data_IF_496383633131
#
_entry.id   IF_496383633131
#
_cell.length_a   1.000
_cell.length_b   1.000
_cell.length_c   1.000
_cell.angle_alpha   90.00
_cell.angle_beta   90.00
_cell.angle_gamma   90.00
#
_symmetry.space_group_name_H-M   'P 1'
#
loop_
_entity.id
_entity.type
_entity.pdbx_description
1 polymer ?
#
# COMPACT_ATOMS: atom_id res chain seq x y z
N UNK A 1 10.51 -23.41 47.38
CA UNK A 1 10.53 -23.71 45.96
C UNK A 1 9.32 -23.53 45.10
N UNK A 2 8.06 -24.74 45.41
CA UNK A 2 6.82 -24.76 44.07
C UNK A 2 6.34 -23.35 43.63
N UNK A 3 6.58 -22.00 44.49
CA UNK A 3 5.46 -21.05 44.40
C UNK A 3 6.32 -20.04 43.36
N UNK A 4 8.43 -20.59 43.78
CA UNK A 4 9.00 -19.25 42.27
C UNK A 4 8.67 -20.09 41.16
N UNK A 5 8.85 -21.80 41.09
CA UNK A 5 8.69 -22.18 39.65
C UNK A 5 7.08 -21.67 38.98
N UNK A 6 5.95 -21.53 40.02
CA UNK A 6 4.91 -20.97 39.49
C UNK A 6 4.51 -19.92 38.98
N UNK A 7 5.34 -18.83 39.02
CA UNK A 7 5.61 -17.19 39.16
C UNK A 7 6.55 -17.34 37.89
N UNK A 8 7.61 -18.18 38.10
CA UNK A 8 8.54 -17.96 36.82
C UNK A 8 7.64 -18.52 35.64
N UNK A 9 6.75 -19.43 35.52
CA UNK A 9 6.36 -20.54 34.21
C UNK A 9 5.21 -19.27 34.11
N UNK A 10 4.27 -18.45 35.37
CA UNK A 10 3.33 -17.53 34.63
C UNK A 10 4.09 -16.76 33.88
N UNK A 11 5.07 -16.06 34.07
CA UNK A 11 6.30 -15.17 33.77
C UNK A 11 6.45 -15.13 31.80
N UNK A 12 6.52 -16.68 31.95
CA UNK A 12 7.19 -16.82 30.86
C UNK A 12 5.89 -16.93 29.73
N UNK A 13 4.74 -17.29 29.83
CA UNK A 13 3.67 -17.87 29.44
C UNK A 13 2.91 -16.14 29.26
N UNK A 14 2.92 -15.26 29.66
CA UNK A 14 2.89 -13.88 29.27
C UNK A 14 3.90 -13.15 28.37
N UNK A 15 5.32 -13.63 28.75
CA UNK A 15 5.89 -13.48 27.26
C UNK A 15 5.97 -13.87 25.91
N UNK A 16 5.51 -15.04 25.95
CA UNK A 16 5.41 -15.89 24.52
C UNK A 16 4.17 -15.10 23.79
N UNK A 17 2.63 -14.85 24.68
CA UNK A 17 1.76 -14.57 23.92
C UNK A 17 2.10 -12.99 23.68
N UNK A 18 3.11 -12.12 24.00
CA UNK A 18 3.50 -11.12 23.22
C UNK A 18 3.76 -11.28 21.85
N UNK A 19 5.23 -12.28 21.98
CA UNK A 19 5.37 -12.21 20.99
C UNK A 19 4.26 -12.64 19.40
N UNK A 20 3.17 -13.93 19.71
CA UNK A 20 2.87 -14.71 19.01
C UNK A 20 1.69 -13.58 18.14
N UNK A 21 1.77 -12.44 17.82
CA UNK A 21 1.21 -11.13 17.74
C UNK A 21 1.56 -10.57 16.67
N UNK A 22 2.91 -11.02 15.70
CA UNK A 22 3.58 -10.18 15.15
C UNK A 22 3.27 -10.47 13.61
N UNK A 23 2.58 -9.84 13.22
CA UNK A 23 1.96 -9.54 11.61
C UNK A 23 3.21 -9.49 10.64
N UNK A 24 3.98 -10.29 9.88
CA UNK A 24 4.87 -10.14 9.32
C UNK A 24 4.64 -8.86 7.93
N UNK A 25 5.41 -8.01 7.34
CA UNK A 25 5.02 -7.17 6.62
C UNK A 25 4.53 -8.01 5.16
N UNK A 26 5.19 -9.38 4.74
CA UNK A 26 4.49 -10.43 3.76
C UNK A 26 3.11 -10.40 3.86
N UNK A 27 2.77 -10.74 5.39
CA UNK A 27 1.40 -11.45 5.77
C UNK A 27 0.26 -10.29 5.75
N UNK A 28 0.83 -8.83 5.76
CA UNK A 28 -0.02 -7.62 5.89
C UNK A 28 -0.12 -7.17 4.19
N UNK A 29 1.08 -7.35 3.43
CA UNK A 29 0.70 -7.33 2.03
C UNK A 29 -0.18 -7.96 1.63
N UNK A 30 -0.23 -9.37 1.81
CA UNK A 30 -1.18 -10.32 0.92
C UNK A 30 -2.32 -10.36 1.73
N UNK A 31 -2.91 -9.95 2.64
CA UNK A 31 -4.25 -9.54 2.84
C UNK A 31 -4.27 -8.10 2.59
N UNK A 32 -4.05 -7.77 2.58
CA UNK A 32 -4.24 -5.76 2.07
C UNK A 32 -4.13 -6.39 0.44
N UNK A 33 -3.45 -7.14 -0.37
CA UNK A 33 -4.07 -7.36 -1.99
C UNK A 33 -4.88 -8.68 -2.14
N UNK A 34 -5.57 -9.42 -1.07
CA UNK A 34 -6.43 -10.16 -1.05
C UNK A 34 -7.72 -9.07 -0.59
N UNK A 35 -7.82 -8.27 -0.10
CA UNK A 35 -8.96 -6.99 0.30
C UNK A 35 -9.22 -6.56 -0.50
N UNK A 36 -8.18 -5.82 -1.58
CA UNK A 36 -8.51 -5.15 -2.68
C UNK A 36 -8.92 -5.61 -4.31
N UNK A 37 -8.30 -7.33 -4.09
CA UNK A 37 -8.56 -7.55 -5.37
C UNK A 37 -10.35 -7.89 -5.60
N UNK A 38 -10.27 -7.43 -7.25
CA UNK A 38 -11.73 -7.27 -7.44
C UNK A 38 -12.80 -5.87 -7.42
N UNK A 39 -12.01 -5.02 -6.30
CA UNK A 39 -12.13 -3.69 -5.69
C UNK A 39 -12.44 -2.58 -6.72
N UNK A 40 -13.02 -1.88 -7.05
CA UNK A 40 -12.85 -1.09 -8.18
C UNK A 40 -13.14 0.62 -7.66
N UNK A 41 -11.91 1.20 -7.67
CA UNK A 41 -11.71 2.92 -7.43
C UNK A 41 -12.73 3.49 -7.85
N UNK A 42 -13.68 4.06 -7.66
CA UNK A 42 -14.66 5.23 -8.09
C UNK A 42 -13.84 6.73 -7.73
N UNK A 43 -13.61 7.21 -8.79
CA UNK A 43 -13.45 8.84 -8.91
C UNK A 43 -14.81 9.48 -8.75
N UNK A 44 -14.82 10.72 -8.56
CA UNK A 44 -16.02 11.60 -8.50
C UNK A 44 -16.49 12.00 -9.87
N UNK A 45 -17.30 12.58 -10.29
CA UNK A 45 -17.43 12.61 -11.61
C UNK A 45 -17.09 13.93 -11.99
N UNK A 46 -16.99 14.97 -11.61
CA UNK A 46 -16.53 16.02 -11.48
C UNK A 46 -15.38 16.28 -10.54
N UNK A 47 -14.40 15.87 -10.51
CA UNK A 47 -13.09 16.11 -10.00
C UNK A 47 -13.05 16.76 -9.98
N UNK A 48 -12.55 18.27 -8.84
CA UNK A 48 -12.03 19.42 -8.60
C UNK A 48 -10.31 19.01 -8.26
N UNK A 49 -9.24 19.47 -8.88
CA UNK A 49 -7.99 19.31 -8.34
C UNK A 49 -7.36 20.63 -8.61
N UNK A 50 -6.35 20.38 -7.06
CA UNK A 50 -5.56 21.87 -7.30
C UNK A 50 -4.08 21.31 -8.34
N UNK A 51 -3.56 21.93 -9.06
CA UNK A 51 -2.93 22.22 -10.28
C UNK A 51 -1.54 22.74 -9.76
N UNK A 52 -0.12 22.43 -9.25
CA UNK A 52 0.76 23.43 -8.79
C UNK A 52 1.12 24.83 -8.71
N UNK A 53 0.59 25.08 -7.68
CA UNK A 53 0.27 27.06 -7.91
C UNK A 53 -1.22 27.39 -8.32
N UNK A 54 -2.02 26.46 -8.63
CA UNK A 54 -3.33 27.37 -9.00
C UNK A 54 -4.67 26.21 -7.97
N UNK A 55 -5.31 26.73 -7.04
CA UNK A 55 -6.34 26.19 -6.39
C UNK A 55 -7.41 25.26 -7.04
N UNK A 56 -7.57 26.12 -7.80
CA UNK A 56 -9.34 24.99 -8.63
C UNK A 56 -8.99 25.42 -10.15
N UNK A 57 -8.32 24.08 -10.78
CA UNK A 57 -8.47 24.37 -12.73
C UNK A 57 -9.66 23.17 -12.88
N UNK A 58 -10.27 23.08 -13.59
CA UNK A 58 -10.92 22.07 -14.66
C UNK A 58 -10.20 21.21 -15.01
N UNK A 59 -9.71 20.12 -14.41
CA UNK A 59 -8.45 19.55 -15.14
C UNK A 59 -8.99 18.37 -15.22
N UNK A 60 -9.37 18.08 -16.78
CA UNK A 60 -9.92 16.85 -17.20
C UNK A 60 -8.14 15.87 -17.41
N UNK A 61 -8.86 14.41 -16.36
CA UNK A 61 -7.87 13.55 -16.30
C UNK A 61 -7.33 12.97 -18.17
N UNK A 62 -5.98 13.26 -18.23
CA UNK A 62 -5.85 12.98 -20.17
C UNK A 62 -6.04 11.08 -20.15
N UNK A 63 -6.38 10.60 -21.22
CA UNK A 63 -6.52 9.38 -21.35
C UNK A 63 -5.24 8.66 -22.01
N UNK A 64 -4.88 7.84 -20.90
CA UNK A 64 -3.63 7.36 -20.69
C UNK A 64 -4.24 5.57 -20.69
N UNK A 65 -2.74 4.90 -20.89
CA UNK A 65 -2.96 3.55 -21.07
C UNK A 65 -2.96 2.91 -19.61
N UNK A 66 -2.39 3.28 -18.88
CA UNK A 66 -2.09 3.50 -17.98
C UNK A 66 -2.11 4.80 -16.19
N UNK A 67 -2.60 4.88 -15.63
CA UNK A 67 -2.87 5.81 -14.56
C UNK A 67 -2.04 5.28 -13.01
N UNK A 68 -0.93 6.43 -12.89
CA UNK A 68 -0.17 5.92 -11.43
C UNK A 68 -1.27 6.97 -10.28
N UNK A 69 -1.84 6.01 -9.06
CA UNK A 69 -2.73 6.78 -8.24
C UNK A 69 -1.48 6.60 -7.19
N UNK A 70 -1.19 7.53 -6.17
CA UNK A 70 -0.30 8.03 -5.26
C UNK A 70 -1.07 8.48 -4.12
N UNK A 71 -1.13 8.12 -2.93
CA UNK A 71 -1.52 8.68 -1.85
C UNK A 71 -0.68 8.98 -0.68
N UNK A 72 -0.17 10.55 -0.67
CA UNK A 72 0.50 10.81 0.13
C UNK A 72 0.28 11.84 1.27
N UNK A 73 0.27 12.02 2.28
CA UNK A 73 0.17 12.08 3.63
C UNK A 73 0.71 13.49 3.91
N UNK A 74 0.20 14.32 4.54
CA UNK A 74 0.59 15.97 4.72
C UNK A 74 1.86 16.13 5.21
N UNK A 75 2.70 14.96 6.07
CA UNK A 75 3.56 14.78 6.92
C UNK A 75 4.93 13.82 5.58
N UNK A 76 4.07 13.26 4.92
CA UNK A 76 4.74 12.80 3.62
C UNK A 76 6.05 13.57 2.27
N UNK A 77 7.09 12.80 1.99
CA UNK A 77 7.63 13.40 0.76
C UNK A 77 7.26 12.88 -0.33
N UNK A 78 6.46 13.63 -1.22
CA UNK A 78 6.27 13.46 -2.92
C UNK A 78 7.24 12.28 -3.32
N UNK A 79 8.37 13.02 -3.48
CA UNK A 79 9.56 12.27 -4.24
C UNK A 79 9.88 11.41 -3.48
N UNK A 80 10.22 10.91 -2.26
CA UNK A 80 10.13 9.93 -1.68
C UNK A 80 9.31 8.57 -1.69
N UNK A 81 7.55 9.32 -1.67
CA UNK A 81 6.61 8.02 -2.23
C UNK A 81 6.45 7.68 -3.61
N UNK A 82 6.63 8.69 -4.14
CA UNK A 82 6.54 8.63 -5.80
C UNK A 82 6.68 7.65 -6.53
N UNK A 83 7.98 7.43 -6.41
CA UNK A 83 9.50 6.80 -6.97
C UNK A 83 9.02 6.61 -8.06
N UNK A 84 8.69 7.85 -9.10
CA UNK A 84 8.82 7.92 -10.59
C UNK A 84 9.80 6.52 -11.18
N UNK A 85 11.27 6.29 -11.20
CA UNK A 85 11.87 5.62 -11.64
C UNK A 85 12.03 3.92 -11.08
N UNK A 86 11.17 3.83 -10.19
CA UNK A 86 11.10 2.75 -9.47
C UNK A 86 9.56 1.61 -10.37
N UNK A 87 8.35 3.24 -10.83
CA UNK A 87 7.13 2.92 -12.00
C UNK A 87 7.49 2.24 -13.12
N UNK A 88 8.41 3.06 -13.43
CA UNK A 88 9.25 2.98 -14.96
C UNK A 88 9.62 1.41 -15.07
N UNK A 89 10.34 0.52 -13.52
CA UNK A 89 11.13 -0.17 -13.98
C UNK A 89 10.10 -0.98 -14.39
N UNK A 90 8.82 -1.10 -13.14
CA UNK A 90 7.95 -2.27 -12.54
C UNK A 90 7.33 -2.44 -13.98
N UNK A 91 6.53 -1.12 -14.56
CA UNK A 91 5.63 -1.20 -15.58
C UNK A 91 6.30 -2.15 -16.72
N UNK A 92 7.64 -1.60 -16.93
CA UNK A 92 8.44 -2.52 -18.30
C UNK A 92 8.37 -4.12 -17.78
N UNK A 93 8.87 -4.51 -16.64
CA UNK A 93 8.62 -5.89 -16.25
C UNK A 93 7.52 -6.38 -16.31
N UNK A 94 6.44 -5.37 -15.79
CA UNK A 94 4.91 -6.35 -16.06
C UNK A 94 4.32 -6.30 -17.40
N UNK A 95 4.82 -5.45 -18.28
CA UNK A 95 4.76 -5.33 -19.64
C UNK A 95 5.29 -6.73 -20.06
N UNK A 96 6.40 -7.03 -19.71
CA UNK A 96 7.75 -8.16 -20.49
C UNK A 96 6.81 -9.26 -20.13
N UNK A 97 6.29 -9.51 -19.34
CA UNK A 97 5.94 -10.74 -18.57
C UNK A 97 4.11 -11.47 -19.83
N UNK A 98 3.46 -9.77 -19.36
CA UNK A 98 2.11 -10.24 -20.00
C UNK A 98 1.93 -10.00 -21.49
N UNK A 99 3.31 -10.44 -22.08
CA UNK A 99 3.33 -10.34 -23.65
C UNK A 99 2.49 -8.83 -24.32
N UNK A 100 2.53 -7.50 -23.83
CA UNK A 100 2.07 -6.89 -24.40
C UNK A 100 0.49 -6.48 -23.66
N UNK A 101 0.14 -7.73 -22.88
CA UNK A 101 -1.35 -7.32 -22.26
C UNK A 101 -1.77 -7.83 -20.85
N UNK A 102 -1.48 -6.67 -20.59
CA UNK A 102 -1.91 -6.90 -18.86
C UNK A 102 -3.71 -7.11 -18.69
N UNK A 103 -3.46 -8.35 -17.78
CA UNK A 103 -4.74 -8.57 -17.54
C UNK A 103 -5.13 -8.21 -16.83
N UNK A 104 -6.42 -7.70 -17.35
CA UNK A 104 -7.57 -6.95 -16.54
C UNK A 104 -7.99 -7.71 -15.77
#
# INVERSE_FOLDING_TARGET
>A
CMNVISKTCSLLLLTCISFSCQETDKERILHLVKEWDGKEIQFPNNPIFTRMVEDTVPYRIPKSDYKVVVFVDSAGCISCKLQLPKWKKFMHEVVSLCDGDVPL
#
